data_IF_422533208656
#
_entry.id   IF_422533208656
#
_cell.length_a   1.000
_cell.length_b   1.000
_cell.length_c   1.000
_cell.angle_alpha   90.00
_cell.angle_beta   90.00
_cell.angle_gamma   90.00
#
_symmetry.space_group_name_H-M   'P 1'
#
loop_
_entity.id
_entity.type
_entity.pdbx_description
1 polymer ?
#
# COMPACT_ATOMS: atom_id res chain seq x y z
N UNK A 1 17.42 -27.78 10.15
CA UNK A 1 16.57 -28.11 9.89
C UNK A 1 15.22 -27.47 8.80
N UNK A 2 15.22 -27.36 7.57
CA UNK A 2 14.77 -26.94 6.27
C UNK A 2 13.83 -26.23 6.75
N UNK A 3 13.86 -24.70 6.76
CA UNK A 3 12.65 -23.74 7.01
C UNK A 3 12.18 -23.77 6.21
N UNK A 4 10.45 -23.89 6.88
CA UNK A 4 9.23 -23.74 5.71
C UNK A 4 8.85 -23.05 4.90
N UNK A 5 8.96 -23.21 3.47
CA UNK A 5 8.58 -22.06 2.68
C UNK A 5 7.56 -21.44 3.20
N UNK A 6 7.97 -20.26 3.56
CA UNK A 6 7.04 -18.89 3.67
C UNK A 6 5.63 -18.85 2.75
N UNK A 7 4.25 -18.52 2.86
CA UNK A 7 3.65 -18.18 2.06
C UNK A 7 4.02 -16.96 1.14
N UNK A 8 3.93 -16.46 -0.07
CA UNK A 8 3.76 -15.41 -0.84
C UNK A 8 2.05 -15.16 -1.18
N UNK A 9 2.17 -13.76 -1.63
CA UNK A 9 0.92 -13.57 -2.04
C UNK A 9 0.64 -13.79 -3.57
N UNK A 10 -0.30 -14.14 -4.01
CA UNK A 10 -0.09 -14.28 -5.78
C UNK A 10 0.10 -12.86 -6.31
N UNK A 11 -0.06 -11.82 -5.92
CA UNK A 11 -0.54 -10.39 -6.47
C UNK A 11 0.57 -9.85 -6.38
N UNK A 12 0.96 -9.98 -5.00
CA UNK A 12 2.72 -8.90 -5.12
C UNK A 12 3.59 -9.48 -4.97
N UNK A 13 3.35 -10.72 -4.69
CA UNK A 13 4.73 -11.94 -4.21
C UNK A 13 5.61 -11.19 -2.76
N UNK A 14 4.59 -11.02 -1.78
CA UNK A 14 5.12 -10.10 -0.97
C UNK A 14 5.47 -11.16 0.24
N UNK A 15 6.00 -11.79 1.14
CA UNK A 15 5.64 -12.74 2.09
C UNK A 15 4.12 -12.51 2.72
N UNK A 16 3.90 -13.16 3.13
CA UNK A 16 2.25 -12.82 4.10
C UNK A 16 2.54 -13.58 5.57
N UNK A 17 1.90 -13.39 6.57
CA UNK A 17 1.93 -14.22 8.02
C UNK A 17 0.66 -14.18 8.34
N UNK A 18 0.36 -15.73 8.61
CA UNK A 18 -1.13 -15.52 9.63
C UNK A 18 -0.92 -15.14 10.84
N UNK A 19 -2.47 -14.31 11.01
CA UNK A 19 -2.58 -13.28 11.71
C UNK A 19 -3.80 -14.20 13.13
N UNK A 20 -3.89 -14.37 13.75
CA UNK A 20 -4.65 -14.91 14.93
C UNK A 20 -5.84 -14.09 15.02
N UNK A 21 -6.96 -13.90 14.85
CA UNK A 21 -8.09 -12.90 14.70
C UNK A 21 -8.58 -13.86 16.26
N UNK A 22 -8.35 -14.31 17.30
CA UNK A 22 -8.94 -14.95 18.12
C UNK A 22 -10.30 -15.47 17.73
N UNK A 23 -10.89 -15.62 16.57
CA UNK A 23 -11.65 -16.62 16.15
C UNK A 23 -11.78 -17.86 15.93
N UNK A 24 -12.38 -18.64 16.41
CA UNK A 24 -11.88 -19.99 15.95
C UNK A 24 -12.13 -20.16 14.55
N UNK A 25 -10.99 -20.97 14.25
CA UNK A 25 -11.13 -20.80 12.51
C UNK A 25 -11.11 -20.25 11.27
N UNK A 26 -10.99 -18.59 12.03
CA UNK A 26 -10.51 -17.88 11.31
C UNK A 26 -8.90 -17.58 11.13
N UNK A 27 -8.00 -17.80 10.16
CA UNK A 27 -6.90 -17.29 9.61
C UNK A 27 -6.92 -16.31 8.92
N UNK A 28 -6.90 -15.34 9.22
CA UNK A 28 -6.30 -14.29 8.42
C UNK A 28 -4.91 -13.70 8.01
N UNK A 29 -4.72 -13.48 6.61
CA UNK A 29 -3.19 -13.60 6.05
C UNK A 29 -3.38 -12.25 6.25
N UNK A 30 -1.89 -11.37 6.54
CA UNK A 30 -1.15 -9.74 6.34
C UNK A 30 -0.11 -10.00 5.49
N UNK A 31 0.09 -9.15 4.74
CA UNK A 31 1.14 -8.75 4.53
C UNK A 31 2.23 -8.31 5.61
N UNK A 32 3.56 -9.04 5.29
CA UNK A 32 4.23 -8.90 6.98
C UNK A 32 4.96 -7.37 6.93
N UNK A 33 4.81 -6.47 6.06
CA UNK A 33 5.24 -5.28 5.82
C UNK A 33 4.38 -4.29 5.19
N UNK A 34 3.43 -4.41 4.21
CA UNK A 34 2.48 -3.60 3.64
C UNK A 34 1.07 -3.46 4.74
N UNK A 35 0.66 -2.07 4.92
CA UNK A 35 -0.35 -1.33 5.67
C UNK A 35 -2.01 -1.26 4.73
N UNK A 36 -2.83 -1.40 5.20
CA UNK A 36 -3.72 -0.87 4.12
C UNK A 36 -3.62 0.62 4.14
N UNK A 37 -4.13 1.06 2.80
CA UNK A 37 -5.00 0.49 2.06
C UNK A 37 -4.36 -0.39 0.96
N UNK A 38 -2.79 -0.80 1.09
CA UNK A 38 -2.34 -1.43 0.02
C UNK A 38 -2.76 -3.09 0.41
N UNK A 39 -2.83 -4.10 1.08
CA UNK A 39 -3.51 -4.76 1.34
C UNK A 39 -4.58 -5.29 0.75
N UNK A 40 -4.14 -5.94 -0.63
CA UNK A 40 -5.53 -6.25 -1.74
C UNK A 40 -5.71 -7.74 -0.86
N UNK A 41 -7.02 -8.05 -1.74
CA UNK A 41 -7.43 -9.69 -1.50
C UNK A 41 -6.43 -10.42 -1.64
N UNK A 42 -5.88 -11.42 -0.42
CA UNK A 42 -4.60 -11.81 -0.21
C UNK A 42 -4.81 -13.21 -0.69
N UNK A 43 -4.41 -13.85 -2.00
CA UNK A 43 -4.23 -15.30 -2.36
C UNK A 43 -2.88 -16.00 -2.01
N UNK A 44 -2.75 -16.90 -0.62
CA UNK A 44 -1.30 -17.10 -0.51
C UNK A 44 -1.18 -18.16 -1.01
N UNK A 45 -0.32 -18.44 -1.98
CA UNK A 45 0.37 -19.42 -2.98
C UNK A 45 1.82 -19.75 -2.47
N UNK A 46 1.88 -21.35 -3.18
CA UNK A 46 3.06 -21.72 -2.50
C UNK A 46 3.76 -22.00 -4.13
N UNK A 47 4.86 -21.35 -4.07
CA UNK A 47 5.59 -21.39 -5.49
C UNK A 47 5.71 -19.81 -6.03
N UNK A 48 5.94 -20.10 -7.15
CA UNK A 48 6.26 -18.47 -7.86
C UNK A 48 4.71 -17.84 -8.21
N UNK A 49 4.78 -16.90 -7.47
CA UNK A 49 3.81 -15.46 -7.75
C UNK A 49 4.02 -14.98 -9.71
N UNK A 50 2.73 -14.67 -9.79
CA UNK A 50 2.40 -14.87 -11.22
C UNK A 50 2.06 -12.78 -11.00
N UNK A 51 3.21 -12.09 -11.31
CA UNK A 51 3.04 -11.23 -11.61
C UNK A 51 1.66 -10.62 -12.01
N UNK A 52 0.70 -9.66 -11.49
CA UNK A 52 -0.24 -8.82 -11.96
C UNK A 52 0.70 -7.74 -12.92
N UNK A 53 -0.02 -7.62 -13.93
CA UNK A 53 0.19 -5.69 -14.64
C UNK A 53 0.36 -4.75 -13.56
N UNK A 54 1.48 -3.83 -13.29
CA UNK A 54 1.15 -3.09 -12.51
C UNK A 54 -0.41 -1.80 -12.20
N UNK A 55 -0.74 -1.59 -11.32
CA UNK A 55 -1.67 -0.80 -10.84
C UNK A 55 -1.31 0.03 -10.32
N UNK A 56 -2.17 1.45 -10.28
CA UNK A 56 -1.87 2.21 -9.40
C UNK A 56 -2.20 2.32 -7.44
N UNK A 57 -1.25 2.46 -7.16
CA UNK A 57 -1.18 2.02 -5.26
C UNK A 57 -1.95 3.06 -4.04
N UNK A 58 -2.94 4.07 -5.49
CA UNK A 58 -4.15 4.62 -4.34
C UNK A 58 -5.17 4.30 -5.08
N UNK A 59 -5.67 4.30 -6.03
CA UNK A 59 -6.73 4.23 -6.59
C UNK A 59 -7.19 3.01 -7.00
N UNK A 60 -5.79 2.02 -7.14
CA UNK A 60 -6.16 0.56 -8.00
C UNK A 60 -6.34 0.71 -9.29
N UNK A 61 -6.54 1.78 -10.15
CA UNK A 61 -6.69 1.88 -11.86
C UNK A 61 -5.56 1.23 -12.39
N UNK A 62 -5.71 0.33 -13.17
CA UNK A 62 -4.66 -0.06 -14.21
C UNK A 62 -4.04 0.72 -14.87
N UNK A 63 -3.18 -0.13 -15.43
CA UNK A 63 -1.73 0.82 -15.95
C UNK A 63 -1.42 2.06 -15.49
N UNK A 64 -0.81 2.12 -14.55
CA UNK A 64 0.07 3.26 -13.89
C UNK A 64 1.11 4.24 -15.09
N UNK A 65 0.68 5.32 -15.48
CA UNK A 65 1.56 6.48 -16.17
C UNK A 65 2.46 7.24 -14.59
N UNK A 66 2.83 6.62 -14.17
CA UNK A 66 3.41 7.52 -13.08
C UNK A 66 4.42 6.51 -12.40
N UNK A 67 5.43 6.73 -11.62
CA UNK A 67 6.13 6.20 -10.90
C UNK A 67 7.02 7.06 -9.77
N UNK A 68 6.77 7.08 -8.51
CA UNK A 68 7.24 7.59 -8.00
C UNK A 68 8.37 6.87 -6.96
N UNK A 69 9.81 7.37 -7.11
CA UNK A 69 11.02 6.64 -6.49
C UNK A 69 10.78 6.66 -4.72
N UNK A 70 11.69 5.43 -4.31
CA UNK A 70 11.66 5.27 -2.74
C UNK A 70 12.11 6.39 -2.24
N UNK A 71 11.76 6.83 -1.30
CA UNK A 71 11.95 8.14 -0.66
C UNK A 71 13.65 8.07 -0.30
N UNK A 72 14.22 9.08 -0.19
CA UNK A 72 15.76 9.13 0.15
C UNK A 72 15.87 9.97 1.93
N UNK A 73 15.45 10.38 1.82
CA UNK A 73 15.15 11.22 3.31
C UNK A 73 14.49 11.22 4.77
N UNK A 74 14.26 11.98 5.45
CA UNK A 74 14.06 11.42 6.46
C UNK A 74 12.54 11.75 6.32
N UNK A 75 11.43 10.78 6.77
CA UNK A 75 9.75 10.79 6.65
C UNK A 75 9.19 11.43 7.96
N UNK A 76 8.60 11.99 8.32
CA UNK A 76 7.58 12.51 9.12
C UNK A 76 6.18 11.75 9.00
N UNK A 77 5.95 10.95 10.03
CA UNK A 77 4.62 10.16 10.17
C UNK A 77 3.61 11.44 10.43
N UNK A 78 2.62 11.12 9.41
CA UNK A 78 1.06 11.69 9.87
C UNK A 78 0.55 11.35 11.09
N UNK A 79 0.03 12.66 11.68
CA UNK A 79 -0.68 12.21 13.19
C UNK A 79 -1.90 11.54 13.24
N UNK A 80 -2.93 11.08 11.98
CA UNK A 80 -3.72 9.76 11.59
C UNK A 80 -3.15 8.77 11.58
N UNK A 81 -1.78 8.51 11.54
CA UNK A 81 -0.79 7.24 11.23
C UNK A 81 -0.90 6.48 12.46
N UNK A 82 -1.56 5.29 12.86
CA UNK A 82 -1.03 4.58 13.84
C UNK A 82 -0.23 4.54 14.23
N UNK A 83 0.88 4.86 15.76
CA UNK A 83 2.00 4.17 15.69
C UNK A 83 2.53 2.80 15.61
N UNK A 84 1.46 1.97 15.45
CA UNK A 84 2.13 0.37 15.09
C UNK A 84 1.83 0.21 13.82
N UNK A 85 1.66 1.18 12.86
CA UNK A 85 1.80 1.28 11.48
C UNK A 85 3.36 2.13 10.78
N UNK A 86 3.57 3.03 11.39
CA UNK A 86 5.10 3.94 11.48
C UNK A 86 6.11 3.01 10.67
N UNK A 87 6.74 1.99 11.21
CA UNK A 87 7.61 1.27 10.98
C UNK A 87 7.48 0.60 9.33
N UNK A 88 6.22 -0.28 9.29
CA UNK A 88 5.71 -0.70 8.06
C UNK A 88 5.58 0.17 7.10
N UNK A 89 4.82 0.79 7.23
CA UNK A 89 4.51 2.45 6.18
C UNK A 89 6.13 3.11 5.99
N UNK A 90 6.83 2.98 6.86
CA UNK A 90 8.19 3.84 6.79
C UNK A 90 9.33 2.43 5.80
N UNK A 91 8.97 1.55 6.03
CA UNK A 91 9.68 0.43 4.94
C UNK A 91 9.35 0.59 3.43
N UNK A 92 8.19 0.28 3.41
CA UNK A 92 7.26 0.53 2.12
C UNK A 92 8.04 2.01 1.32
N UNK A 93 7.98 2.90 2.30
CA UNK A 93 8.15 4.34 1.43
C UNK A 93 9.60 4.20 1.12
N UNK A 94 10.82 3.60 1.82
CA UNK A 94 12.12 3.83 1.54
C UNK A 94 12.45 2.67 0.49
N UNK A 95 11.80 1.97 0.41
CA UNK A 95 12.22 0.37 -0.22
C UNK A 95 11.60 0.58 -1.75
N UNK A 96 10.38 0.73 -2.06
CA UNK A 96 9.04 0.62 -3.17
C UNK A 96 9.42 1.62 -3.90
N UNK A 97 9.26 1.17 -4.96
CA UNK A 97 8.47 2.22 -5.94
C UNK A 97 6.77 2.50 -5.91
N UNK A 98 6.30 3.69 -6.06
CA UNK A 98 4.73 3.87 -5.67
C UNK A 98 4.17 4.06 -7.79
N UNK A 99 3.54 3.56 -7.81
CA UNK A 99 2.81 3.57 -9.04
C UNK A 99 1.70 4.43 -9.07
N UNK A 100 1.43 5.89 -9.92
CA UNK A 100 -0.18 6.74 -9.62
C UNK A 100 -0.15 6.98 -11.29
N UNK A 101 -1.70 6.48 -11.49
CA UNK A 101 -2.55 6.83 -12.78
C UNK A 101 -2.34 8.19 -12.78
N UNK A 102 -2.35 8.86 -14.21
CA UNK A 102 -2.85 10.78 -14.38
C UNK A 102 -3.42 11.30 -13.25
N UNK A 103 -4.52 10.61 -12.36
CA UNK A 103 -5.23 11.61 -12.36
C UNK A 103 -4.80 11.64 -10.67
N UNK A 104 -4.53 10.41 -9.62
CA UNK A 104 -3.74 10.30 -8.40
C UNK A 104 -2.45 11.09 -8.52
N UNK A 105 -1.83 11.26 -9.97
CA UNK A 105 -0.10 11.79 -10.24
C UNK A 105 -0.32 13.46 -9.82
N UNK A 106 -1.74 14.06 -10.24
CA UNK A 106 -2.10 15.48 -10.33
C UNK A 106 -2.40 15.52 -8.86
N UNK A 107 -3.26 14.81 -8.29
CA UNK A 107 -3.52 14.80 -6.57
C UNK A 107 -2.46 15.27 -5.62
N UNK A 108 -1.73 14.11 -5.93
CA UNK A 108 -0.49 14.42 -5.43
C UNK A 108 0.47 15.28 -5.70
N UNK A 109 0.60 16.09 -6.74
CA UNK A 109 1.46 16.88 -6.65
C UNK A 109 1.02 18.30 -6.63
N UNK A 110 -0.38 18.36 -6.49
CA UNK A 110 -0.73 19.59 -5.90
C UNK A 110 -1.35 19.35 -4.50
N UNK A 111 -0.83 18.19 -3.56
CA UNK A 111 -0.28 17.85 -2.03
C UNK A 111 -1.98 17.45 -2.04
N UNK A 112 -2.81 17.56 -2.47
CA UNK A 112 -4.26 17.35 -2.24
C UNK A 112 -4.98 15.81 -1.55
N UNK A 113 -4.51 15.74 -0.28
CA UNK A 113 -5.03 14.90 0.39
C UNK A 113 -6.10 14.32 0.28
N UNK A 114 -7.09 15.83 0.62
CA UNK A 114 -8.60 14.78 0.50
C UNK A 114 -9.08 14.94 -0.48
N UNK A 115 -8.52 15.16 -2.04
CA UNK A 115 -8.90 14.35 -2.79
C UNK A 115 -8.57 13.30 -3.27
N UNK A 116 -7.20 12.40 -2.92
CA UNK A 116 -6.92 11.56 -2.73
C UNK A 116 -7.72 10.52 -2.24
N UNK A 117 -8.03 10.66 -0.94
CA UNK A 117 -9.01 10.00 -0.10
C UNK A 117 -10.42 10.04 -0.59
N UNK A 118 -11.28 10.88 -1.62
CA UNK A 118 -12.50 11.03 -1.68
C UNK A 118 -12.33 9.97 -3.00
N UNK A 119 -11.32 10.16 -3.62
CA UNK A 119 -10.82 9.24 -4.81
C UNK A 119 -11.01 7.72 -4.68
N UNK A 120 -10.11 7.25 -3.83
CA UNK A 120 -10.13 6.09 -2.94
C UNK A 120 -11.00 4.95 -2.51
N UNK A 121 -11.51 6.16 -1.22
CA UNK A 121 -12.95 5.91 -0.61
C UNK A 121 -14.12 6.33 -1.65
N UNK A 122 -14.01 6.55 -2.69
CA UNK A 122 -15.48 6.56 -3.59
C UNK A 122 -15.46 5.47 -4.06
N UNK A 123 -14.42 4.40 -4.32
CA UNK A 123 -14.39 3.47 -4.93
C UNK A 123 -14.85 2.26 -4.29
N UNK A 124 -14.59 2.57 -2.79
CA UNK A 124 -14.31 1.76 -1.57
C UNK A 124 -15.68 2.31 -0.61
N UNK A 125 -16.91 1.98 -0.54
CA UNK A 125 -17.72 3.07 0.21
C UNK A 125 -18.15 1.83 1.81
N UNK A 126 -17.51 0.73 1.40
CA UNK A 126 -17.53 -0.19 2.60
C UNK A 126 -16.63 0.08 3.36
N UNK A 127 -15.46 1.27 3.66
CA UNK A 127 -13.91 1.07 4.42
C UNK A 127 -15.28 1.90 5.35
N UNK A 128 -14.50 1.05 6.81
CA UNK A 128 -14.54 1.63 8.20
C UNK A 128 -14.26 2.85 8.96
N UNK A 129 -14.53 3.70 9.55
CA UNK A 129 -13.87 4.66 10.17
C UNK A 129 -12.44 4.50 10.22
N UNK A 130 -12.18 3.07 11.20
CA UNK A 130 -10.43 3.27 11.39
C UNK A 130 -9.54 3.14 10.33
N UNK A 131 -10.18 1.98 9.54
CA UNK A 131 -9.62 2.37 8.17
C UNK A 131 -9.29 3.43 6.86
N UNK A 132 -10.19 4.18 7.00
CA UNK A 132 -9.96 5.65 6.42
C UNK A 132 -9.39 6.73 7.18
N UNK A 133 -9.50 6.21 8.43
CA UNK A 133 -8.31 7.48 9.33
C UNK A 133 -6.59 6.71 8.98
N UNK A 134 -6.88 5.22 8.82
CA UNK A 134 -5.34 4.73 8.50
C UNK A 134 -4.81 5.08 7.31
N UNK A 135 -5.60 5.03 5.90
CA UNK A 135 -5.67 5.86 4.82
C UNK A 135 -4.81 6.66 4.91
N UNK A 136 -5.52 7.61 5.51
CA UNK A 136 -5.27 8.92 5.76
C UNK A 136 -4.03 9.25 6.13
N UNK A 137 -3.76 8.62 7.53
CA UNK A 137 -1.89 8.31 7.94
C UNK A 137 -1.07 8.23 6.49
N UNK A 138 -1.44 7.34 5.95
CA UNK A 138 -0.49 6.26 5.22
C UNK A 138 -0.27 7.60 4.01
N UNK A 139 -1.39 8.03 3.19
CA UNK A 139 -1.08 8.60 2.31
C UNK A 139 -0.60 10.32 2.78
N UNK A 140 -1.13 11.05 3.83
CA UNK A 140 -0.71 12.18 4.67
C UNK A 140 0.81 12.24 4.44
N UNK A 141 1.32 10.83 4.86
CA UNK A 141 3.21 10.65 5.09
C UNK A 141 4.02 10.28 3.86
N UNK A 142 2.93 9.94 2.69
CA UNK A 142 3.77 9.78 1.32
C UNK A 142 3.83 11.27 1.19
N UNK A 143 2.58 12.24 0.96
CA UNK A 143 2.87 13.37 0.62
C UNK A 143 3.68 14.51 1.22
N UNK A 144 3.90 13.64 2.50
CA UNK A 144 4.91 15.00 3.15
C UNK A 144 6.22 14.82 2.76
N UNK A 145 6.42 13.26 1.71
CA UNK A 145 7.90 13.68 1.43
C UNK A 145 8.18 14.60 0.08
N UNK A 146 7.18 15.08 -0.58
CA UNK A 146 7.14 15.86 -1.56
C UNK A 146 7.87 15.01 -3.03
N UNK A 147 7.08 13.98 -2.78
CA UNK A 147 7.88 13.02 -3.85
C UNK A 147 7.66 13.12 -5.16
N UNK A 148 8.87 13.28 -5.98
CA UNK A 148 8.53 14.28 -7.73
C UNK A 148 8.67 12.36 -8.48
N UNK A 149 7.71 12.32 -9.36
CA UNK A 149 7.38 11.26 -10.62
C UNK A 149 8.58 11.43 -11.89
N UNK A 150 8.27 10.00 -12.04
CA UNK A 150 9.03 10.26 -13.49
C UNK A 150 8.14 9.16 -14.48
N UNK A 151 8.03 9.66 -15.32
CA UNK A 151 6.76 8.77 -16.73
C UNK A 151 7.28 6.83 -16.19
N UNK A 152 6.28 6.26 -16.24
CA UNK A 152 6.23 4.97 -16.62
C UNK A 152 6.26 4.45 -17.60
N UNK A 153 7.26 4.42 -18.34
CA UNK A 153 7.53 3.62 -19.82
C UNK A 153 7.27 2.30 -20.50
N UNK A 154 6.73 1.37 -19.31
CA UNK A 154 6.38 -0.29 -19.38
C UNK A 154 5.11 -0.80 -20.17
#
# INVERSE_FOLDING_TARGET
MPEEPRPLCAHCGVVVKAVDTGRPAEIVYRHDLRVEPWDHLLEPVLGTPRPLPPACDFCEAPEPDWIYPPATGPVAPHEDLPASEEAPLLHELTRHEWFACDTCSVLIADGDLDGLLDRVLGDRPALDAPTARRVRGAFGTFLAQDPHPYPNLT
#
